data_IF_543468718980
#
_entry.id   IF_543468718980
#
_cell.length_a   1.000
_cell.length_b   1.000
_cell.length_c   1.000
_cell.angle_alpha   90.00
_cell.angle_beta   90.00
_cell.angle_gamma   90.00
#
_symmetry.space_group_name_H-M   'P 1'
#
loop_
_entity.id
_entity.type
_entity.pdbx_description
1 polymer ?
#
# COMPACT_ATOMS: atom_id res chain seq x y z
N UNK A 1 25.86 2.88 -1.12
CA UNK A 1 25.25 2.54 -2.01
C UNK A 1 23.80 1.83 -1.84
N UNK A 2 23.76 0.47 -1.04
CA UNK A 2 22.80 0.07 -0.52
C UNK A 2 21.63 0.75 -0.14
N UNK A 3 21.83 1.38 0.90
CA UNK A 3 20.25 2.49 0.99
C UNK A 3 20.01 3.50 0.12
N UNK A 4 20.43 3.97 -0.37
CA UNK A 4 20.19 4.89 -1.48
C UNK A 4 19.33 4.00 -2.63
N UNK A 5 20.02 2.66 -3.60
CA UNK A 5 19.02 2.08 -4.29
C UNK A 5 17.94 1.84 -3.66
N UNK A 6 17.87 1.16 -2.28
CA UNK A 6 16.77 0.75 -1.70
C UNK A 6 15.26 1.91 -1.54
N UNK A 7 15.64 2.88 -1.24
CA UNK A 7 15.41 4.50 -1.26
C UNK A 7 14.61 4.89 -2.64
N UNK A 8 15.24 4.44 -3.29
CA UNK A 8 14.92 4.92 -5.28
C UNK A 8 14.16 3.75 -5.37
N UNK A 9 13.90 2.71 -5.09
CA UNK A 9 13.30 1.46 -5.59
C UNK A 9 11.82 1.59 -5.22
N UNK A 10 12.17 2.22 -3.30
CA UNK A 10 10.73 2.09 -2.85
C UNK A 10 9.91 4.06 -3.45
N UNK A 11 10.42 4.38 -3.65
CA UNK A 11 9.88 6.01 -4.33
C UNK A 11 9.17 5.49 -5.28
N UNK A 12 10.21 4.57 -6.94
CA UNK A 12 9.07 3.75 -7.82
C UNK A 12 7.64 3.34 -7.22
N UNK A 13 7.95 2.32 -6.26
CA UNK A 13 6.90 1.76 -6.25
C UNK A 13 5.61 2.45 -5.24
N UNK A 14 6.45 3.62 -4.40
CA UNK A 14 4.90 4.58 -3.71
C UNK A 14 4.62 5.19 -5.57
N UNK A 15 5.43 5.97 -6.50
CA UNK A 15 4.75 6.44 -7.70
C UNK A 15 3.84 5.22 -8.30
N UNK A 16 4.09 4.05 -8.42
CA UNK A 16 3.25 2.74 -8.92
C UNK A 16 2.23 2.72 -8.05
N UNK A 17 1.77 2.38 -6.86
CA UNK A 17 0.62 2.63 -6.08
C UNK A 17 -0.11 3.80 -6.11
N UNK A 18 0.61 5.06 -6.69
CA UNK A 18 -0.05 6.39 -6.74
C UNK A 18 -0.92 6.43 -7.93
N UNK A 19 -0.25 6.16 -9.32
CA UNK A 19 -1.20 5.21 -10.45
C UNK A 19 -2.11 4.60 -10.49
N UNK A 20 -1.61 3.88 -9.78
CA UNK A 20 -3.10 2.79 -9.21
C UNK A 20 -3.85 3.54 -8.32
N UNK A 21 -3.94 4.08 -7.39
CA UNK A 21 -4.92 5.26 -6.72
C UNK A 21 -5.46 6.67 -7.96
N UNK A 22 -4.70 6.85 -8.51
CA UNK A 22 -5.43 8.02 -9.69
C UNK A 22 -6.43 7.60 -10.54
N UNK A 23 -5.74 5.69 -11.33
CA UNK A 23 -7.20 5.09 -11.99
C UNK A 23 -8.52 4.77 -10.77
N UNK A 24 -8.10 4.44 -9.91
CA UNK A 24 -9.17 4.30 -9.02
C UNK A 24 -10.10 5.15 -8.60
N UNK A 25 -9.64 6.77 -8.51
CA UNK A 25 -10.48 7.80 -8.46
C UNK A 25 -10.54 8.41 -9.77
N UNK A 26 -9.94 8.38 -10.48
CA UNK A 26 -10.73 8.45 -11.95
C UNK A 26 -12.11 7.94 -12.70
N UNK A 27 -12.15 6.61 -11.78
CA UNK A 27 -13.58 5.95 -12.36
C UNK A 27 -14.36 5.89 -11.29
N UNK A 28 -15.96 6.54 -11.77
CA UNK A 28 -16.93 5.85 -11.14
C UNK A 28 -17.43 4.31 -10.76
N UNK A 29 -17.02 3.71 -11.76
CA UNK A 29 -17.25 1.99 -11.11
C UNK A 29 -16.17 1.73 -10.42
N UNK A 30 -16.67 1.34 -8.92
CA UNK A 30 -15.67 0.70 -8.13
C UNK A 30 -15.25 -0.71 -8.36
N UNK A 31 -15.46 -1.27 -9.05
CA UNK A 31 -14.85 -2.87 -9.55
C UNK A 31 -14.24 -2.64 -10.49
N UNK A 32 -14.58 -1.75 -11.97
CA UNK A 32 -13.43 -1.56 -12.93
C UNK A 32 -12.50 -1.09 -11.93
N UNK A 33 -12.43 -0.10 -11.32
CA UNK A 33 -11.11 0.83 -10.59
C UNK A 33 -10.72 0.31 -9.85
N UNK A 34 -11.12 -1.14 -9.19
CA UNK A 34 -10.29 -1.55 -8.23
C UNK A 34 -9.52 -2.72 -9.06
N UNK A 35 -9.83 -3.51 -9.93
CA UNK A 35 -9.31 -4.02 -10.98
C UNK A 35 -8.39 -3.30 -11.33
N UNK A 36 -8.08 -2.32 -11.67
CA UNK A 36 -7.26 -1.65 -12.90
C UNK A 36 -5.93 -0.72 -11.26
N UNK A 37 -6.51 -0.36 -10.51
CA UNK A 37 -5.52 -0.04 -9.80
C UNK A 37 -4.64 -1.28 -8.98
N UNK A 38 -4.40 -2.35 -9.52
CA UNK A 38 -3.65 -3.41 -9.65
C UNK A 38 -2.67 -3.54 -10.37
N UNK A 39 -3.01 -2.29 -11.79
CA UNK A 39 -1.89 -2.30 -12.39
C UNK A 39 -0.17 -1.94 -11.50
N UNK A 40 -0.41 -1.02 -10.49
CA UNK A 40 0.47 -0.78 -9.37
C UNK A 40 1.42 -1.71 -8.79
N UNK A 41 0.57 -2.42 -8.31
CA UNK A 41 1.36 -3.81 -7.48
C UNK A 41 1.37 -5.09 -8.96
N UNK A 42 1.36 -4.93 -9.67
CA UNK A 42 1.88 -5.62 -10.90
C UNK A 42 2.95 -5.10 -11.20
N UNK A 43 3.20 -3.81 -11.66
CA UNK A 43 4.62 -3.12 -12.18
C UNK A 43 5.64 -3.93 -10.60
N UNK A 44 5.02 -3.17 -9.69
CA UNK A 44 6.08 -3.37 -8.49
C UNK A 44 6.30 -4.97 -8.59
N UNK A 45 6.08 -5.73 -8.68
CA UNK A 45 6.42 -7.47 -8.46
C UNK A 45 7.18 -7.67 -9.66
N UNK A 46 6.76 -7.16 -10.90
CA UNK A 46 7.54 -7.54 -12.26
C UNK A 46 8.78 -7.17 -12.35
N UNK A 47 9.24 -5.18 -11.81
CA UNK A 47 10.14 -4.72 -11.68
C UNK A 47 10.99 -4.73 -10.60
N UNK A 48 10.63 -6.04 -8.91
CA UNK A 48 10.92 -6.11 -8.27
C UNK A 48 11.18 -4.66 -7.53
N UNK A 49 10.35 -3.41 -7.61
CA UNK A 49 10.39 -2.55 -6.45
C UNK A 49 10.03 -3.23 -5.64
N UNK A 50 10.34 -1.98 -4.40
CA UNK A 50 10.14 -1.82 -2.87
C UNK A 50 9.01 -1.32 -2.27
N UNK A 51 7.74 -2.48 -2.36
CA UNK A 51 7.07 -1.79 -1.44
C UNK A 51 6.98 -2.41 0.24
N UNK A 52 6.69 -1.32 1.23
CA UNK A 52 6.12 -1.91 2.46
C UNK A 52 5.37 -3.00 2.77
N UNK A 53 4.53 -3.08 1.78
CA UNK A 53 3.40 -3.87 2.56
C UNK A 53 3.79 -5.50 1.67
N UNK A 54 4.36 -5.38 0.55
CA UNK A 54 5.36 -6.51 -0.16
C UNK A 54 5.96 -6.79 0.76
N UNK A 55 6.90 -6.43 1.39
CA UNK A 55 8.24 -7.07 1.77
C UNK A 55 7.94 -7.02 3.76
N UNK A 56 7.15 -6.94 4.05
CA UNK A 56 7.22 -6.49 6.11
C UNK A 56 6.34 -7.70 6.49
N UNK A 57 5.55 -8.82 5.85
CA UNK A 57 5.75 -10.38 5.93
C UNK A 57 6.95 -11.10 6.49
N UNK A 58 8.08 -10.80 5.48
CA UNK A 58 9.29 -11.30 5.59
C UNK A 58 10.19 -10.71 6.93
N UNK A 59 9.33 -9.96 7.97
CA UNK A 59 10.55 -9.49 8.36
C UNK A 59 10.76 -10.30 9.85
N UNK A 60 9.71 -11.96 10.19
CA UNK A 60 10.09 -12.64 11.20
C UNK A 60 11.46 -14.13 10.83
N UNK A 61 11.65 -13.63 8.95
CA UNK A 61 12.35 -14.68 8.44
C UNK A 61 14.29 -13.78 8.42
N UNK A 62 13.88 -12.44 8.82
CA UNK A 62 14.74 -12.09 8.62
C UNK A 62 16.16 -11.49 9.81
N UNK A 63 16.68 -10.38 9.38
CA UNK A 63 18.23 -10.22 10.41
C UNK A 63 17.53 -8.91 10.84
N UNK A 64 17.43 -8.19 12.02
CA UNK A 64 17.22 -6.92 12.70
C UNK A 64 17.56 -5.99 11.72
N UNK A 65 18.31 -5.62 11.40
CA UNK A 65 18.93 -4.43 10.27
C UNK A 65 18.02 -4.73 9.25
N UNK A 66 17.00 -5.72 9.02
CA UNK A 66 15.94 -5.50 8.13
C UNK A 66 14.94 -4.60 8.15
N UNK A 67 14.76 -4.42 9.40
CA UNK A 67 13.73 -2.72 10.14
C UNK A 67 14.32 -1.41 9.89
N UNK A 68 15.91 -1.62 9.58
CA UNK A 68 16.27 -0.13 9.21
C UNK A 68 15.57 -0.49 7.24
N UNK A 69 15.88 -0.89 6.69
CA UNK A 69 15.65 -1.18 5.09
C UNK A 69 14.12 -1.38 5.13
N UNK A 70 12.97 -1.70 5.90
CA UNK A 70 11.61 -2.07 5.68
C UNK A 70 11.10 -0.05 6.26
N UNK A 71 11.82 0.76 7.11
CA UNK A 71 11.94 2.11 7.35
C UNK A 71 12.42 2.54 5.98
N UNK A 72 13.17 2.48 5.53
CA UNK A 72 13.82 3.38 4.60
C UNK A 72 12.31 3.03 3.39
N UNK A 73 12.15 2.03 3.19
CA UNK A 73 10.88 1.62 2.21
C UNK A 73 9.75 2.35 2.24
N UNK A 74 9.52 2.39 3.85
CA UNK A 74 8.01 3.33 4.23
C UNK A 74 8.24 4.00 3.28
N UNK A 75 9.51 5.31 4.04
CA UNK A 75 9.38 6.85 3.86
C UNK A 75 9.99 6.49 2.28
N UNK A 76 10.25 5.73 1.25
CA UNK A 76 10.41 6.15 -0.29
C UNK A 76 9.16 5.99 -0.42
N UNK A 77 8.50 4.63 -0.55
CA UNK A 77 6.70 4.54 -0.43
C UNK A 77 6.12 6.14 -0.06
N UNK A 78 6.04 6.81 1.06
CA UNK A 78 5.80 7.92 1.16
C UNK A 78 5.78 9.42 -0.31
N UNK A 79 7.28 9.34 0.08
CA UNK A 79 8.05 10.12 -0.80
C UNK A 79 7.41 10.09 -2.71
N UNK A 80 7.28 8.86 -2.81
CA UNK A 80 7.10 8.40 -3.55
C UNK A 80 5.42 8.71 -4.80
N UNK A 81 4.57 8.17 -3.64
CA UNK A 81 3.21 8.57 -3.38
C UNK A 81 2.94 10.03 -3.47
N UNK A 82 3.57 11.08 -2.54
CA UNK A 82 3.48 11.96 -2.37
C UNK A 82 3.79 13.15 -4.21
N UNK A 83 4.98 12.69 -3.93
CA UNK A 83 5.52 12.95 -5.54
C UNK A 83 4.35 12.66 -7.01
N UNK A 84 4.05 11.73 -6.46
CA UNK A 84 2.63 11.21 -7.72
C UNK A 84 1.62 11.97 -7.79
N UNK A 85 1.13 12.61 -6.19
CA UNK A 85 -0.06 13.20 -6.06
C UNK A 85 -0.02 14.57 -6.54
N UNK A 86 1.46 15.26 -6.36
CA UNK A 86 2.16 16.13 -6.25
C UNK A 86 2.01 16.40 -8.02
N UNK A 87 2.70 15.75 -8.77
CA UNK A 87 2.68 16.22 -10.17
C UNK A 87 1.27 15.96 -11.31
N UNK A 88 0.30 15.51 -10.40
CA UNK A 88 -1.06 15.37 -10.75
C UNK A 88 -2.23 16.24 -10.50
N UNK A 89 -1.51 17.15 -9.31
CA UNK A 89 -2.38 18.63 -9.47
C UNK A 89 -2.24 19.95 -10.50
N UNK A 90 -0.87 19.63 -10.99
CA UNK A 90 -0.19 20.48 -12.08
C UNK A 90 -0.94 20.17 -13.26
N UNK A 91 -2.30 18.63 -13.50
CA UNK A 91 -2.45 18.35 -14.67
C UNK A 91 -4.11 18.73 -14.61
N UNK A 92 -4.91 18.14 -15.22
CA UNK A 92 -6.45 18.82 -15.62
C UNK A 92 -7.46 17.24 -15.04
N UNK A 93 -6.68 16.58 -14.26
CA UNK A 93 -7.05 15.02 -13.65
C UNK A 93 -7.76 16.07 -12.12
N UNK A 94 -9.30 16.15 -12.40
CA UNK A 94 -10.00 16.51 -11.18
C UNK A 94 -10.31 15.44 -10.06
N UNK A 95 -9.27 15.08 -9.78
CA UNK A 95 -9.58 13.41 -8.40
C UNK A 95 -9.59 13.82 -6.54
N UNK A 96 -9.03 15.08 -6.98
CA UNK A 96 -8.44 15.70 -5.49
C UNK A 96 -9.97 15.74 -4.69
N UNK A 97 -11.36 16.00 -5.02
CA UNK A 97 -12.63 15.71 -4.18
C UNK A 97 -12.83 14.13 -4.01
N UNK A 98 -12.65 13.84 -4.71
CA UNK A 98 -12.84 11.99 -4.58
C UNK A 98 -12.26 11.71 -3.73
N UNK A 99 -11.08 11.90 -3.27
CA UNK A 99 -9.59 11.59 -2.72
C UNK A 99 -10.21 12.38 -1.03
N UNK A 100 -10.66 13.48 -1.11
CA UNK A 100 -11.46 14.14 0.41
C UNK A 100 -12.34 13.12 1.31
N UNK A 101 -12.95 12.95 0.07
CA UNK A 101 -14.49 12.06 0.78
C UNK A 101 -13.98 11.09 1.42
N UNK A 102 -12.75 10.17 0.82
CA UNK A 102 -12.54 8.86 1.12
C UNK A 102 -11.14 9.00 2.41
N UNK A 103 -10.65 10.34 2.62
CA UNK A 103 -9.85 10.40 3.72
C UNK A 103 -11.15 10.81 4.77
N UNK A 104 -11.99 11.48 4.47
CA UNK A 104 -12.98 12.05 5.56
C UNK A 104 -13.33 10.82 5.97
N UNK A 105 -14.18 10.18 5.29
CA UNK A 105 -14.49 8.73 5.84
C UNK A 105 -13.52 7.65 7.09
N UNK A 106 -11.97 8.01 6.76
CA UNK A 106 -11.23 7.27 7.33
C UNK A 106 -10.73 8.46 8.60
N UNK A 107 -10.75 9.38 8.66
CA UNK A 107 -10.05 10.37 9.53
C UNK A 107 -11.51 10.14 10.67
N UNK A 108 -12.83 9.93 10.37
CA UNK A 108 -13.63 10.22 11.16
C UNK A 108 -13.92 8.51 11.83
N UNK A 109 -12.93 7.41 11.58
CA UNK A 109 -13.60 6.10 12.25
C UNK A 109 -12.50 5.91 13.46
N UNK A 110 -13.01 5.11 13.73
CA UNK A 110 -12.19 4.73 14.98
C UNK A 110 -11.00 3.66 14.73
N UNK A 111 -9.77 4.11 15.31
CA UNK A 111 -8.14 3.36 15.43
C UNK A 111 -8.36 2.02 15.27
N UNK A 112 -9.62 1.77 16.39
CA UNK A 112 -9.74 -0.03 16.19
C UNK A 112 -10.34 -0.54 15.05
N UNK A 113 -11.26 0.38 14.75
CA UNK A 113 -11.71 0.02 12.88
C UNK A 113 -10.23 -0.19 12.30
N UNK A 114 -9.86 1.28 11.57
CA UNK A 114 -8.94 1.09 10.87
C UNK A 114 -7.79 0.22 10.64
N UNK A 115 -7.32 -0.01 12.28
CA UNK A 115 -6.52 -1.42 12.62
C UNK A 115 -6.28 -2.40 12.16
N UNK A 116 -8.08 -3.07 12.19
CA UNK A 116 -8.93 -4.65 11.70
C UNK A 116 -8.47 -4.53 10.61
N UNK A 117 -9.43 -3.07 9.58
CA UNK A 117 -9.47 -3.37 8.30
C UNK A 117 -7.95 -3.65 8.10
N UNK A 118 -7.03 -2.96 8.48
CA UNK A 118 -5.47 -2.72 7.90
C UNK A 118 -4.68 -4.17 8.09
N UNK A 119 -5.07 -5.03 8.92
CA UNK A 119 -4.73 -6.79 9.15
C UNK A 119 -5.21 -7.37 8.11
N UNK A 120 -6.85 -6.92 7.64
CA UNK A 120 -7.04 -7.66 6.85
C UNK A 120 -6.25 -7.68 4.87
N UNK A 121 -6.01 -6.53 5.22
CA UNK A 121 -5.50 -5.55 4.45
C UNK A 121 -3.79 -6.32 3.64
N UNK A 122 -2.84 -6.42 5.25
CA UNK A 122 -1.64 -6.69 5.32
C UNK A 122 -1.80 -8.38 4.76
N UNK A 123 -2.50 -9.52 5.64
CA UNK A 123 -3.05 -10.50 4.69
C UNK A 123 -2.86 -11.05 3.68
N UNK A 124 -3.69 -10.16 2.83
CA UNK A 124 -4.26 -10.10 1.14
C UNK A 124 -2.56 -9.79 0.75
N UNK A 125 -2.11 -8.76 1.07
CA UNK A 125 -1.06 -7.91 0.36
C UNK A 125 -0.15 -9.13 0.09
N UNK A 126 0.26 -9.86 1.54
CA UNK A 126 1.21 -10.93 1.58
C UNK A 126 1.05 -12.53 0.99
N UNK A 127 -0.60 -12.66 0.62
CA UNK A 127 -0.58 -13.61 -0.67
C UNK A 127 -0.65 -13.34 -1.96
N UNK A 128 -0.80 -11.84 -2.15
CA UNK A 128 -0.35 -11.26 -3.75
C UNK A 128 0.80 -11.46 -3.77
N UNK A 129 1.85 -10.78 -3.25
CA UNK A 129 3.06 -10.81 -3.34
C UNK A 129 3.69 -12.01 -3.20
N UNK A 130 3.54 -12.92 -1.93
CA UNK A 130 4.43 -14.39 -1.84
C UNK A 130 4.08 -14.91 -3.07
N UNK A 131 2.81 -15.14 -2.95
CA UNK A 131 1.83 -16.34 -4.30
C UNK A 131 2.63 -15.69 -5.79
N UNK A 132 2.38 -14.54 -6.27
CA UNK A 132 3.00 -14.11 -7.62
C UNK A 132 4.68 -14.62 -7.30
N UNK A 133 5.49 -14.20 -6.79
CA UNK A 133 7.00 -14.69 -6.12
C UNK A 133 6.92 -16.69 -6.03
N UNK A 134 6.16 -17.01 -6.49
CA UNK A 134 6.25 -18.47 -6.14
C UNK A 134 5.53 -19.14 -7.49
N UNK A 135 4.51 -18.25 -7.76
CA UNK A 135 3.93 -19.10 -9.22
C UNK A 135 3.80 -18.19 -10.50
N UNK A 136 4.37 -16.97 -10.52
CA UNK A 136 4.60 -15.64 -11.43
C UNK A 136 3.41 -15.45 -11.84
N UNK A 137 2.00 -15.93 -12.19
CA UNK A 137 0.91 -15.67 -12.49
C UNK A 137 0.13 -14.67 -11.37
N UNK A 138 0.14 -13.50 -12.51
CA UNK A 138 -0.33 -12.01 -12.41
C UNK A 138 -1.71 -12.12 -11.73
N UNK A 139 -2.69 -13.16 -12.10
CA UNK A 139 -4.27 -12.72 -11.45
C UNK A 139 -3.88 -12.94 -10.12
N UNK A 140 -3.36 -13.77 -9.15
CA UNK A 140 -3.42 -13.17 -7.59
C UNK A 140 -2.96 -11.57 -7.29
N UNK A 141 -2.54 -10.84 -8.20
CA UNK A 141 -1.92 -9.61 -8.35
C UNK A 141 -3.14 -8.76 -8.23
N UNK A 142 -4.77 -8.68 -9.24
CA UNK A 142 -5.36 -8.50 -9.65
C UNK A 142 -6.38 -9.10 -8.43
N UNK A 143 -6.63 -9.95 -8.06
CA UNK A 143 -8.15 -10.52 -7.16
C UNK A 143 -7.69 -9.93 -5.80
N UNK A 144 -6.44 -9.76 -4.87
CA UNK A 144 -6.14 -9.80 -3.48
C UNK A 144 -6.19 -8.32 -3.74
N UNK A 145 -5.66 -7.35 -4.88
CA UNK A 145 -5.87 -5.85 -4.81
C UNK A 145 -7.90 -5.51 -5.05
N UNK A 146 -7.99 -6.10 -5.66
CA UNK A 146 -10.02 -6.10 -5.93
C UNK A 146 -9.96 -6.32 -5.01
N UNK A 147 -10.45 -7.33 -4.20
CA UNK A 147 -10.62 -7.91 -2.91
C UNK A 147 -10.21 -6.45 -1.97
N UNK A 148 -9.29 -6.37 -1.60
CA UNK A 148 -8.72 -5.20 -0.59
C UNK A 148 -9.64 -3.87 -0.84
N UNK A 149 -9.91 -3.68 -1.55
CA UNK A 149 -10.17 -2.01 -2.64
C UNK A 149 -11.93 -2.20 -2.02
N UNK A 150 -12.46 -3.43 -2.81
CA UNK A 150 -14.26 -3.29 -2.50
C UNK A 150 -14.82 -3.87 -1.65
N UNK A 151 -13.77 -4.76 -0.40
CA UNK A 151 -14.11 -4.80 1.17
C UNK A 151 -14.11 -3.43 2.11
N UNK A 152 -13.34 -2.40 1.29
CA UNK A 152 -12.87 -1.23 1.84
C UNK A 152 -11.81 -1.39 3.03
N UNK A 153 -11.19 -2.49 2.68
CA UNK A 153 -9.53 -2.51 3.60
C UNK A 153 -8.83 -1.17 3.59
N UNK A 154 -7.35 -1.43 4.45
CA UNK A 154 -6.89 0.12 4.72
C UNK A 154 -5.50 -0.75 4.46
N UNK A 155 -4.86 0.17 3.11
CA UNK A 155 -3.42 0.08 3.10
C UNK A 155 -2.45 1.82 2.96
N UNK A 156 -1.51 1.30 3.94
CA UNK A 156 -1.10 2.36 4.40
C UNK A 156 -0.77 3.23 3.38
N UNK A 157 -0.05 2.84 2.07
CA UNK A 157 0.70 2.87 1.08
C UNK A 157 -0.20 3.66 -0.12
N UNK A 158 -1.22 3.77 -0.17
CA UNK A 158 -2.55 3.62 -0.81
C UNK A 158 -2.70 5.05 0.00
N UNK A 159 -3.32 4.85 0.88
CA UNK A 159 -3.59 6.24 2.09
C UNK A 159 -3.00 7.10 2.11
N UNK A 160 -1.60 7.36 1.71
CA UNK A 160 -0.43 7.81 1.99
C UNK A 160 -0.83 8.83 0.23
N UNK A 161 -1.05 7.82 -0.25
CA UNK A 161 -1.68 8.74 -1.66
C UNK A 161 -2.68 9.52 -1.72
N UNK A 162 -3.97 9.26 -1.05
CA UNK A 162 -5.03 10.00 -0.99
C UNK A 162 -4.98 10.77 -0.66
N UNK A 163 -4.13 10.53 1.15
CA UNK A 163 -4.02 11.82 2.20
C UNK A 163 -3.42 12.99 0.91
N UNK A 164 -2.03 12.67 -0.11
CA UNK A 164 -1.66 13.64 -0.54
C UNK A 164 -2.51 14.31 -1.76
N UNK A 165 -3.11 13.41 -2.11
CA UNK A 165 -3.86 14.23 -3.54
C UNK A 165 -5.16 15.01 -2.95
N UNK A 166 -5.32 14.46 -2.02
CA UNK A 166 -6.70 15.58 -1.09
C UNK A 166 -6.28 16.87 -0.35
N UNK A 167 -4.47 16.55 -0.11
CA UNK A 167 -4.30 18.23 0.54
C UNK A 167 -4.69 17.81 2.15
N UNK A 168 -4.96 16.75 2.64
CA UNK A 168 -5.58 16.09 4.00
C UNK A 168 -4.58 15.77 4.98
N UNK A 169 -2.85 15.85 4.88
CA UNK A 169 -1.74 15.55 5.63
C UNK A 169 -2.63 16.60 7.12
N UNK A 170 -2.33 15.86 8.53
CA UNK A 170 -2.72 16.62 9.60
C UNK A 170 -1.90 15.35 10.85
N UNK A 171 -2.43 15.86 12.05
CA UNK A 171 -1.36 14.88 13.02
C UNK A 171 -2.56 13.79 13.07
N UNK A 172 -4.07 13.49 12.97
CA UNK A 172 -4.27 12.93 12.86
C UNK A 172 -3.91 11.80 12.30
N UNK A 173 -4.31 12.32 10.24
CA UNK A 173 -3.91 11.51 9.21
C UNK A 173 -2.79 10.51 9.21
N UNK A 174 -1.73 11.02 10.00
CA UNK A 174 -0.70 10.89 10.15
C UNK A 174 -0.50 9.51 11.11
N UNK A 175 -0.84 10.07 12.35
CA UNK A 175 -2.08 8.72 13.46
C UNK A 175 -2.39 7.58 12.41
N UNK A 176 -3.52 7.68 11.42
CA UNK A 176 -4.07 7.23 11.24
C UNK A 176 -3.41 5.67 10.62
N UNK A 177 -2.25 6.67 9.83
CA UNK A 177 -1.29 5.91 8.35
C UNK A 177 -0.09 4.86 9.41
N UNK A 178 0.31 5.52 10.83
CA UNK A 178 0.92 4.54 11.58
C UNK A 178 -0.17 3.35 12.30
N UNK A 179 -1.05 4.03 12.72
CA UNK A 179 -2.42 2.78 13.23
C UNK A 179 -2.26 1.60 11.78
N UNK A 180 -2.56 1.85 10.84
CA UNK A 180 -3.18 0.96 9.16
C UNK A 180 -1.33 0.27 9.08
N UNK A 181 -0.41 1.24 9.19
CA UNK A 181 1.12 0.09 8.95
C UNK A 181 0.73 -0.80 9.93
N UNK A 182 0.89 -0.33 11.36
CA UNK A 182 0.84 -1.44 12.05
C UNK A 182 0.24 -2.42 11.97
N UNK A 183 -1.92 -2.21 11.47
CA UNK A 183 -2.33 -3.23 11.13
C UNK A 183 -1.97 -4.36 10.07
N UNK A 184 -1.44 -3.85 8.82
CA UNK A 184 -0.53 -4.05 7.75
C UNK A 184 0.35 -4.95 8.17
N UNK A 185 1.04 -4.75 8.98
CA UNK A 185 2.66 -5.33 9.21
C UNK A 185 2.23 -6.52 9.92
N UNK A 186 0.76 -6.69 10.94
CA UNK A 186 0.51 -7.88 11.98
C UNK A 186 -0.03 -9.04 10.74
N UNK A 187 -0.87 -7.94 9.56
CA UNK A 187 -1.67 -9.23 9.04
C UNK A 187 -0.61 -10.17 7.92
N UNK A 188 0.61 -9.49 7.70
CA UNK A 188 1.45 -9.65 6.47
C UNK A 188 2.02 -11.19 7.08
N UNK A 189 2.24 -10.87 8.85
CA UNK A 189 3.29 -11.98 9.09
C UNK A 189 2.05 -12.98 9.24
N UNK A 190 0.83 -13.34 9.76
CA UNK A 190 0.41 -14.37 10.00
C UNK A 190 0.60 -16.13 9.00
N UNK A 191 1.18 -15.68 7.72
CA UNK A 191 1.33 -16.83 7.00
C UNK A 191 2.69 -17.61 6.89
N UNK A 192 3.34 -16.05 7.51
CA UNK A 192 5.08 -16.43 7.67
C UNK A 192 5.14 -17.27 9.76
N UNK A 193 4.60 -16.64 9.93
CA UNK A 193 4.46 -16.71 10.80
C UNK A 193 3.43 -18.56 11.45
N UNK A 194 2.79 -18.88 11.27
CA UNK A 194 2.38 -20.33 11.15
C UNK A 194 3.41 -21.57 10.16
N UNK A 195 3.69 -20.47 9.22
CA UNK A 195 4.85 -21.98 8.40
C UNK A 195 5.98 -21.80 9.50
N UNK A 196 6.30 -20.94 10.09
CA UNK A 196 7.81 -20.86 11.22
C UNK A 196 7.60 -22.29 12.52
N UNK A 197 6.13 -21.95 12.55
CA UNK A 197 5.89 -22.74 14.09
C UNK A 197 5.46 -24.26 13.58
N UNK A 198 5.15 -24.76 12.43
CA UNK A 198 5.01 -25.96 11.82
C UNK A 198 6.33 -26.95 11.46
N UNK A 199 7.38 -25.81 11.19
CA UNK A 199 9.07 -26.59 10.96
C UNK A 199 10.01 -26.76 11.98
#
# INVERSE_FOLDING_TARGET
MKHFKTFYLAVLAGIAIGIGGTIYLSLDNKVIGALFFAVGLYAICVHGLNLFTGKIGYVIEQKLSYCLDLFLIWAGNLAGTWLCAFLISFTRLSISDTAKTICEIKMNDTFISLFILAIFCGLLMFIAVDGYKKCQNPILLFICVAVFILCGFEHCIADMFYFSMANAWSLTSFIDILIITLGNGIGAIFIPLSKKINS
#
